data_IF_519997218696
#
_entry.id   IF_519997218696
#
_cell.length_a   1.000
_cell.length_b   1.000
_cell.length_c   1.000
_cell.angle_alpha   90.00
_cell.angle_beta   90.00
_cell.angle_gamma   90.00
#
_symmetry.space_group_name_H-M   'P 1'
#
loop_
_entity.id
_entity.type
_entity.pdbx_description
1 polymer ?
#
# COMPACT_ATOMS: atom_id res chain seq x y z
N UNK A 1 6.47 -26.63 -5.12
CA UNK A 1 7.67 -25.97 -4.76
C UNK A 1 7.13 -24.63 -4.45
N UNK A 2 6.39 -24.50 -3.12
CA UNK A 2 5.95 -23.12 -2.97
C UNK A 2 7.02 -22.18 -2.44
N UNK A 3 7.16 -21.18 -3.29
CA UNK A 3 7.55 -20.27 -2.59
C UNK A 3 7.11 -19.61 -1.66
N UNK A 4 7.22 -19.43 -0.41
CA UNK A 4 6.91 -18.12 0.68
C UNK A 4 7.15 -17.10 0.63
N UNK A 5 6.62 -15.76 -0.37
CA UNK A 5 6.89 -15.38 0.00
C UNK A 5 7.14 -14.55 0.63
N UNK A 6 7.72 -14.41 1.50
CA UNK A 6 7.86 -13.70 2.91
C UNK A 6 8.04 -11.79 2.65
N UNK A 7 6.93 -11.56 2.21
CA UNK A 7 6.76 -9.35 2.24
C UNK A 7 6.59 -9.61 3.86
N UNK A 8 7.59 -9.19 4.50
CA UNK A 8 8.16 -8.34 5.51
C UNK A 8 7.97 -6.67 4.97
N UNK A 9 6.53 -6.36 4.47
CA UNK A 9 6.11 -5.66 3.99
C UNK A 9 6.74 -4.07 5.11
N UNK A 10 8.08 -3.40 4.62
CA UNK A 10 8.26 -2.53 5.79
C UNK A 10 7.38 -1.35 5.62
N UNK A 11 6.84 -0.98 6.36
CA UNK A 11 5.46 0.18 6.67
C UNK A 11 6.73 1.09 7.40
N UNK A 12 6.18 2.63 6.98
CA UNK A 12 7.21 3.62 7.84
C UNK A 12 6.26 4.47 8.08
N UNK A 13 6.41 5.44 8.76
CA UNK A 13 5.78 6.77 9.08
C UNK A 13 5.72 7.59 7.86
N UNK A 14 4.77 8.45 7.66
CA UNK A 14 4.29 9.05 6.50
C UNK A 14 4.46 8.17 5.28
N UNK A 15 4.08 7.06 5.02
CA UNK A 15 3.78 6.34 3.79
C UNK A 15 2.62 6.09 3.66
N UNK A 16 1.70 6.30 2.65
CA UNK A 16 0.73 6.39 2.12
C UNK A 16 0.27 5.07 1.55
N UNK A 17 -0.48 4.61 2.58
CA UNK A 17 -1.06 2.71 2.31
C UNK A 17 -2.48 2.88 2.18
N UNK A 18 -3.14 2.01 1.76
CA UNK A 18 -4.44 1.59 1.41
C UNK A 18 -4.92 0.61 2.41
N UNK A 19 -6.22 1.23 3.42
CA UNK A 19 -6.69 0.45 4.61
C UNK A 19 -7.43 -0.39 3.72
N UNK A 20 -7.24 -1.56 4.29
CA UNK A 20 -8.42 -2.81 3.87
C UNK A 20 -9.79 -2.56 4.70
N UNK A 21 -10.98 -2.54 3.81
CA UNK A 21 -12.47 -2.53 4.81
C UNK A 21 -13.20 -3.46 4.34
N UNK A 22 -12.63 -4.64 5.23
CA UNK A 22 -13.36 -5.78 5.45
C UNK A 22 -15.02 -5.92 5.17
N UNK A 23 -15.98 -4.70 5.20
CA UNK A 23 -16.79 -4.35 5.13
C UNK A 23 -17.45 -4.87 3.37
N UNK A 24 -18.68 -5.73 3.05
CA UNK A 24 -19.01 -5.98 2.44
C UNK A 24 -19.99 -4.93 1.37
N UNK A 25 -20.13 -3.40 1.81
CA UNK A 25 -20.77 -3.22 0.82
C UNK A 25 -19.85 -1.77 0.85
N UNK A 26 -18.33 -1.53 1.20
CA UNK A 26 -17.96 -0.15 1.08
C UNK A 26 -16.57 -0.34 0.21
N UNK A 27 -16.36 0.99 -0.66
CA UNK A 27 -14.94 1.11 -1.11
C UNK A 27 -13.71 -0.02 -0.64
N UNK A 28 -13.69 -1.22 -1.51
CA UNK A 28 -12.86 -2.36 -1.14
C UNK A 28 -11.76 -1.62 -0.46
N UNK A 29 -11.13 -0.61 -0.33
CA UNK A 29 -9.64 0.30 -0.33
C UNK A 29 -9.76 1.71 0.10
N UNK A 30 -9.65 2.15 1.20
CA UNK A 30 -9.62 3.74 1.85
C UNK A 30 -8.04 4.26 1.54
N UNK A 31 -7.47 4.77 0.90
CA UNK A 31 -6.40 6.02 1.21
C UNK A 31 -6.44 6.23 2.49
N UNK A 32 -5.00 6.51 2.96
CA UNK A 32 -4.57 6.89 4.52
C UNK A 32 -3.28 7.17 4.25
N UNK A 33 -2.72 7.89 5.18
CA UNK A 33 -1.30 7.77 5.67
C UNK A 33 -0.84 8.00 6.77
N UNK A 34 0.17 6.92 7.16
CA UNK A 34 0.60 6.87 8.52
C UNK A 34 1.05 8.16 9.38
N UNK A 35 0.28 8.20 10.41
CA UNK A 35 1.18 9.54 11.37
C UNK A 35 2.14 8.80 12.27
N UNK A 36 2.01 7.82 12.76
CA UNK A 36 2.53 7.68 13.73
C UNK A 36 2.52 5.93 13.89
N UNK A 37 3.27 5.22 14.74
CA UNK A 37 3.38 3.97 15.06
C UNK A 37 3.38 4.08 16.73
N UNK A 38 2.32 2.85 16.57
CA UNK A 38 1.87 3.11 18.07
C UNK A 38 2.51 1.53 18.92
N UNK A 39 3.00 0.64 17.73
CA UNK A 39 3.65 -0.86 18.15
C UNK A 39 3.62 -1.30 17.06
N UNK A 40 4.71 -2.30 17.26
CA UNK A 40 6.06 -2.56 16.06
C UNK A 40 4.58 -3.56 14.96
N UNK A 41 3.48 -3.64 15.20
CA UNK A 41 2.26 -4.03 14.29
C UNK A 41 1.42 -3.30 14.22
N UNK A 42 1.37 -2.28 14.93
CA UNK A 42 0.05 -1.42 15.26
C UNK A 42 0.61 -0.07 14.46
N UNK A 43 -0.21 0.71 13.56
CA UNK A 43 -0.49 1.85 13.52
C UNK A 43 -1.26 3.20 13.26
N UNK A 44 -1.21 4.29 13.28
CA UNK A 44 -2.17 5.14 13.37
C UNK A 44 -2.02 5.57 12.09
N UNK A 45 -3.34 5.58 11.26
CA UNK A 45 -3.80 5.90 9.96
C UNK A 45 -3.94 7.44 9.89
N UNK A 46 -4.56 8.02 9.20
CA UNK A 46 -5.49 9.41 8.97
C UNK A 46 -5.58 8.96 7.50
N UNK A 47 -6.88 9.14 7.67
CA UNK A 47 -7.55 8.33 6.44
C UNK A 47 -8.17 10.06 5.80
N UNK A 48 -7.86 10.61 4.12
CA UNK A 48 -8.30 10.93 3.40
C UNK A 48 -9.64 12.35 3.88
N UNK A 49 -10.67 11.70 4.83
CA UNK A 49 -11.35 12.11 5.84
C UNK A 49 -10.83 13.05 6.82
N UNK A 50 -9.88 12.75 7.05
CA UNK A 50 -9.13 13.49 8.50
C UNK A 50 -9.48 12.77 9.89
N UNK A 51 -10.11 11.80 9.17
CA UNK A 51 -10.51 10.79 10.35
C UNK A 51 -8.92 10.07 10.80
N UNK A 52 -8.74 9.47 12.45
CA UNK A 52 -7.83 8.71 13.04
C UNK A 52 -8.09 7.48 12.80
N UNK A 53 -7.48 6.52 12.54
CA UNK A 53 -7.42 5.63 12.95
C UNK A 53 -6.35 4.16 13.36
N UNK A 54 -6.49 3.46 14.51
CA UNK A 54 -5.74 2.36 14.84
C UNK A 54 -6.20 1.52 13.91
N UNK A 55 -4.82 0.81 13.17
CA UNK A 55 -4.68 -0.46 12.05
C UNK A 55 -3.41 -1.30 12.22
N UNK A 56 -4.09 -2.62 12.52
CA UNK A 56 -2.90 -3.20 12.34
C UNK A 56 -2.00 -3.25 10.90
N UNK A 57 -0.94 -4.05 10.79
CA UNK A 57 -0.04 -3.87 9.67
C UNK A 57 -0.46 -4.72 8.52
N UNK A 58 -1.62 -5.70 8.81
CA UNK A 58 -2.51 -6.48 7.95
C UNK A 58 -3.73 -6.26 7.46
N UNK A 59 -3.92 -4.91 8.07
CA UNK A 59 -4.97 -4.65 7.61
C UNK A 59 -4.87 -3.09 6.32
N UNK A 60 -3.41 -2.92 6.51
CA UNK A 60 -2.53 -1.75 5.30
C UNK A 60 -1.69 -2.64 4.39
N UNK A 61 -2.32 -1.77 3.18
CA UNK A 61 -1.71 -2.41 1.16
C UNK A 61 -0.93 -1.68 1.23
N UNK A 62 0.27 -1.58 0.88
CA UNK A 62 0.96 -0.29 0.32
C UNK A 62 0.89 -0.35 -1.09
N UNK A 63 0.72 0.73 -1.77
CA UNK A 63 0.11 0.51 -3.70
C UNK A 63 1.84 -0.15 -4.37
N UNK A 64 0.83 -0.98 -5.00
CA UNK A 64 1.94 -1.49 -5.98
C UNK A 64 3.31 -0.29 -6.10
N UNK A 65 4.33 -1.40 -6.29
CA UNK A 65 5.14 -0.12 -6.50
C UNK A 65 5.34 0.35 -8.44
N UNK A 66 5.08 1.23 -8.66
CA UNK A 66 4.67 2.05 -9.72
C UNK A 66 5.41 1.14 -10.94
N UNK A 67 5.58 0.62 -11.63
CA UNK A 67 6.30 -0.18 -13.13
C UNK A 67 6.68 0.74 -13.37
N UNK A 68 8.19 1.20 -13.70
CA UNK A 68 8.78 1.61 -14.55
C UNK A 68 8.64 2.01 -15.84
N UNK A 69 8.18 2.99 -16.45
CA UNK A 69 7.51 3.68 -17.82
C UNK A 69 8.45 2.18 -18.64
N UNK A 70 7.37 1.22 -19.15
CA UNK A 70 7.87 0.08 -20.28
C UNK A 70 9.09 1.15 -21.18
N UNK A 71 10.11 0.37 -21.43
CA UNK A 71 11.13 1.05 -22.31
C UNK A 71 10.14 0.70 -23.13
N UNK A 72 9.44 1.34 -24.46
CA UNK A 72 9.17 1.21 -25.40
C UNK A 72 10.91 1.64 -26.55
N UNK A 73 11.51 0.41 -26.90
CA UNK A 73 12.16 0.88 -28.01
C UNK A 73 11.34 0.87 -29.00
N UNK A 74 11.34 1.70 -29.64
CA UNK A 74 11.10 2.21 -31.43
C UNK A 74 11.94 1.24 -32.24
N UNK A 75 11.85 0.54 -32.60
CA UNK A 75 12.88 -0.28 -33.97
C UNK A 75 12.07 0.52 -35.34
N UNK A 76 13.18 1.80 -35.28
CA UNK A 76 13.10 2.22 -36.39
C UNK A 76 13.62 1.45 -37.42
N UNK A 77 12.81 0.60 -38.21
CA UNK A 77 13.52 -0.30 -39.43
C UNK A 77 14.38 0.88 -39.97
N UNK A 78 15.64 0.03 -40.46
CA UNK A 78 16.36 0.51 -41.36
C UNK A 78 15.66 -0.13 -43.01
N UNK A 79 15.20 0.92 -43.81
CA UNK A 79 15.32 0.37 -45.05
C UNK A 79 16.41 0.36 -45.60
#
# INVERSE_FOLDING_TARGET
>A
MVRLRNWKIKINVDDIVFIDAHRVSAEKRVPGEIVRQTEPSTFIVKSNSGAMHKRHVDQLVKPPPQRSPRLMIKNEGKL
#
